data_IF_760424385283
#
_entry.id   IF_760424385283
#
_cell.length_a   1.000
_cell.length_b   1.000
_cell.length_c   1.000
_cell.angle_alpha   90.00
_cell.angle_beta   90.00
_cell.angle_gamma   90.00
#
_symmetry.space_group_name_H-M   'P 1'
#
loop_
_entity.id
_entity.type
_entity.pdbx_description
1 polymer ?
#
# COMPACT_ATOMS: atom_id res chain seq x y z
N UNK A 1 -0.76 -6.47 15.42
CA UNK A 1 0.39 -6.16 14.48
C UNK A 1 0.87 -4.83 15.81
N UNK A 2 1.94 -4.82 16.31
CA UNK A 2 2.63 -3.63 17.36
C UNK A 2 3.76 -2.85 16.91
N UNK A 3 3.12 -1.42 16.49
CA UNK A 3 3.94 -0.57 16.28
C UNK A 3 5.42 -0.20 17.04
N UNK A 4 6.19 -0.72 16.30
CA UNK A 4 7.91 -0.30 16.70
C UNK A 4 7.85 1.03 16.60
N UNK A 5 8.32 1.63 17.54
CA UNK A 5 8.57 3.18 17.49
C UNK A 5 9.81 3.94 17.06
N UNK A 6 10.52 2.80 17.22
CA UNK A 6 12.34 2.77 17.48
C UNK A 6 12.72 2.39 15.30
N UNK A 7 11.89 1.15 15.28
CA UNK A 7 12.27 1.29 13.64
C UNK A 7 11.36 1.77 12.51
N UNK A 8 10.36 2.43 13.43
CA UNK A 8 9.26 2.93 12.48
C UNK A 8 8.04 2.24 11.94
N UNK A 9 7.95 0.85 11.77
CA UNK A 9 7.56 -0.24 11.21
C UNK A 9 6.51 -0.73 12.39
N UNK A 10 5.67 -1.99 11.61
CA UNK A 10 4.86 -2.63 12.32
C UNK A 10 5.56 -4.36 12.17
N UNK A 11 5.88 -4.59 13.84
CA UNK A 11 6.59 -5.67 13.83
C UNK A 11 5.31 -6.97 13.63
N UNK A 12 5.37 -7.77 13.03
CA UNK A 12 4.43 -8.89 12.67
C UNK A 12 4.35 -9.67 14.27
N UNK A 13 2.78 -9.87 13.91
CA UNK A 13 3.06 -10.71 15.26
C UNK A 13 3.12 -11.99 15.71
N UNK A 14 4.01 -12.40 16.45
CA UNK A 14 4.26 -13.81 16.31
C UNK A 14 2.50 -14.82 15.86
N UNK A 15 3.28 -15.56 14.88
CA UNK A 15 1.79 -16.60 14.26
C UNK A 15 1.78 -18.11 15.51
N UNK A 16 0.92 -18.12 16.24
CA UNK A 16 0.56 -19.01 17.40
C UNK A 16 -0.19 -19.56 17.12
N UNK A 17 -0.88 -20.77 16.86
CA UNK A 17 -1.58 -21.97 16.99
C UNK A 17 -2.17 -22.59 15.76
N UNK A 18 -2.56 -24.05 15.47
CA UNK A 18 -2.49 -24.52 14.14
C UNK A 18 -3.38 -23.94 13.27
N UNK A 19 -3.09 -23.04 12.04
CA UNK A 19 -3.25 -22.74 11.12
C UNK A 19 -4.86 -22.72 10.89
N UNK A 20 -6.20 -22.44 9.95
CA UNK A 20 -6.43 -22.64 9.14
C UNK A 20 -6.08 -22.86 7.50
N UNK A 21 -6.52 -24.53 7.21
CA UNK A 21 -5.86 -25.23 6.40
C UNK A 21 -7.37 -25.27 5.03
N UNK A 22 -7.55 -23.89 4.50
CA UNK A 22 -8.22 -23.84 3.32
C UNK A 22 -8.30 -25.05 2.39
N UNK A 23 -6.70 -25.89 2.24
CA UNK A 23 -6.92 -26.80 1.32
C UNK A 23 -8.23 -27.33 1.77
N UNK A 24 -8.01 -27.96 2.37
CA UNK A 24 -9.16 -29.55 2.92
C UNK A 24 -10.91 -28.97 3.13
N UNK A 25 -10.58 -27.81 2.67
CA UNK A 25 -12.19 -27.37 2.83
C UNK A 25 -12.76 -27.09 1.55
N UNK A 26 -11.58 -26.22 1.00
CA UNK A 26 -11.51 -25.66 -0.36
C UNK A 26 -11.04 -25.92 -1.44
N UNK A 27 -10.20 -27.08 -1.53
CA UNK A 27 -9.23 -27.78 -2.62
C UNK A 27 -9.62 -27.47 -4.25
N UNK A 28 -9.04 -27.12 -4.90
CA UNK A 28 -9.38 -27.00 -6.37
C UNK A 28 -10.69 -26.08 -7.12
N UNK A 29 -10.97 -25.25 -5.83
CA UNK A 29 -11.52 -24.15 -6.09
C UNK A 29 -11.24 -23.20 -6.59
N UNK A 30 -11.41 -21.88 -7.71
CA UNK A 30 -11.36 -20.88 -8.06
C UNK A 30 -12.36 -20.45 -8.98
N UNK A 31 -12.49 -18.78 -8.83
CA UNK A 31 -11.46 -17.84 -8.59
C UNK A 31 -11.44 -17.18 -7.27
N UNK A 32 -10.36 -16.86 -6.74
CA UNK A 32 -10.75 -16.45 -5.00
C UNK A 32 -10.80 -15.01 -4.99
N UNK A 33 -11.63 -14.62 -4.65
CA UNK A 33 -12.56 -13.41 -4.06
C UNK A 33 -12.21 -12.68 -2.19
N UNK A 34 -11.41 -11.89 -1.95
CA UNK A 34 -10.46 -11.52 -0.81
C UNK A 34 -11.57 -10.22 -0.60
N UNK A 35 -12.59 -10.14 -0.20
CA UNK A 35 -13.02 -8.82 0.43
C UNK A 35 -12.41 -8.13 1.67
N UNK A 36 -12.56 -7.04 1.58
CA UNK A 36 -11.58 -5.98 2.90
C UNK A 36 -10.15 -6.79 3.00
N UNK A 37 -9.51 -6.27 2.05
CA UNK A 37 -8.04 -7.38 1.60
C UNK A 37 -6.97 -6.19 2.58
N UNK A 38 -7.85 -5.30 3.01
CA UNK A 38 -6.66 -4.73 4.16
C UNK A 38 -6.20 -5.65 5.06
N UNK A 39 -7.12 -6.35 5.56
CA UNK A 39 -6.81 -7.59 6.87
C UNK A 39 -5.45 -8.50 6.36
N UNK A 40 -5.13 -8.40 5.36
CA UNK A 40 -3.80 -9.11 4.21
C UNK A 40 -2.49 -8.46 4.57
N UNK A 41 -2.42 -6.96 4.85
CA UNK A 41 -1.27 -5.54 5.05
C UNK A 41 0.03 -6.11 5.88
N UNK A 42 -0.78 -6.98 6.94
CA UNK A 42 0.32 -7.79 7.99
C UNK A 42 0.57 -9.29 8.07
N UNK A 43 2.03 -9.78 8.16
CA UNK A 43 1.91 -11.14 8.29
C UNK A 43 1.46 -11.79 9.74
N UNK A 44 -0.15 -12.44 9.61
CA UNK A 44 -0.83 -12.91 10.79
C UNK A 44 -1.12 -14.65 10.23
N UNK A 45 -1.72 -15.13 11.12
CA UNK A 45 -2.35 -16.51 10.25
C UNK A 45 -2.94 -16.78 9.59
N UNK A 46 -4.05 -15.73 9.07
CA UNK A 46 -4.91 -15.79 7.75
C UNK A 46 -4.25 -15.25 6.62
N UNK A 47 -2.97 -14.50 6.70
CA UNK A 47 -2.43 -14.35 5.53
C UNK A 47 -1.61 -15.57 5.30
N UNK A 48 -1.12 -16.54 6.57
CA UNK A 48 -0.61 -17.25 5.95
C UNK A 48 -1.23 -18.78 5.30
N UNK A 49 -2.35 -18.82 6.20
CA UNK A 49 -3.17 -19.44 5.59
C UNK A 49 -3.66 -19.27 4.00
N UNK A 50 -3.92 -18.16 3.78
CA UNK A 50 -4.65 -18.00 2.33
C UNK A 50 -3.36 -17.95 1.57
N UNK A 51 -1.70 -17.86 1.74
CA UNK A 51 -0.59 -17.65 1.11
C UNK A 51 -0.18 -19.33 0.45
N UNK A 52 -0.56 -20.38 1.49
CA UNK A 52 -0.50 -21.66 1.68
C UNK A 52 -1.38 -21.99 0.58
N UNK A 53 -2.75 -21.63 0.47
CA UNK A 53 -3.70 -22.18 -0.14
C UNK A 53 -3.56 -21.72 -1.97
N UNK A 54 -3.13 -20.29 -1.69
CA UNK A 54 -2.82 -19.46 -3.43
C UNK A 54 -1.42 -20.26 -3.82
N UNK A 55 -0.80 -21.06 -3.23
CA UNK A 55 0.48 -21.49 -3.45
C UNK A 55 0.22 -23.00 -4.00
N UNK A 56 -0.59 -23.40 -3.31
CA UNK A 56 -1.21 -25.10 -3.17
C UNK A 56 -1.98 -24.91 -5.19
N UNK A 57 -2.47 -24.21 -5.57
CA UNK A 57 -2.88 -24.55 -7.48
C UNK A 57 -2.43 -22.87 -8.02
N UNK A 58 -3.06 -23.45 -9.48
CA UNK A 58 -3.31 -22.19 -9.97
C UNK A 58 -4.66 -21.37 -9.91
N UNK A 59 -4.44 -20.23 -8.80
CA UNK A 59 -5.51 -19.90 -8.23
C UNK A 59 -5.68 -18.61 -9.40
N UNK A 60 -6.81 -17.74 -9.61
CA UNK A 60 -7.12 -16.19 -9.45
C UNK A 60 -7.38 -15.67 -8.53
N UNK A 61 -6.55 -14.88 -8.30
CA UNK A 61 -7.28 -14.06 -7.37
C UNK A 61 -7.71 -12.66 -7.55
N UNK A 62 -8.67 -11.84 -7.19
CA UNK A 62 -8.88 -10.37 -6.69
C UNK A 62 -9.00 -10.29 -5.12
N UNK A 63 -8.29 -9.34 -5.28
CA UNK A 63 -8.67 -8.58 -3.68
C UNK A 63 -9.57 -7.24 -3.98
N UNK A 64 -10.32 -7.13 -2.93
CA UNK A 64 -10.87 -6.18 -2.93
C UNK A 64 -10.91 -5.23 -1.61
N UNK A 65 -10.50 -3.68 -1.91
CA UNK A 65 -10.02 -2.52 -0.51
C UNK A 65 -10.74 -1.13 -0.74
N UNK A 66 -11.33 -0.83 -0.31
CA UNK A 66 -11.35 0.43 0.14
C UNK A 66 -9.64 1.37 0.62
N UNK A 67 -9.19 0.63 1.43
CA UNK A 67 -7.60 1.23 1.58
C UNK A 67 -6.63 0.27 1.25
N UNK A 68 -5.87 -0.15 0.39
CA UNK A 68 -4.88 -0.88 0.31
C UNK A 68 -4.10 -0.94 0.96
N UNK A 69 -3.60 0.75 0.81
CA UNK A 69 -2.33 1.05 1.73
C UNK A 69 -3.03 2.33 2.91
N UNK A 70 -1.97 1.70 4.34
CA UNK A 70 -1.71 2.48 5.37
C UNK A 70 -0.75 3.61 5.72
N UNK A 71 0.36 2.76 5.68
CA UNK A 71 1.45 3.74 6.19
C UNK A 71 2.44 3.80 5.45
N UNK A 72 2.30 2.66 4.19
CA UNK A 72 3.80 2.79 3.44
C UNK A 72 3.49 1.74 2.09
N UNK A 73 4.52 2.31 1.35
CA UNK A 73 4.23 1.11 -0.31
C UNK A 73 4.40 -0.53 0.12
N UNK A 74 5.27 -1.38 1.71
CA UNK A 74 5.42 -2.44 2.30
C UNK A 74 3.76 -2.80 2.71
N UNK A 75 2.87 -2.63 3.07
CA UNK A 75 1.29 -3.07 2.90
C UNK A 75 0.73 -2.79 1.53
N UNK A 76 1.35 -2.56 0.42
CA UNK A 76 0.66 -3.26 -0.72
C UNK A 76 1.84 -4.19 -1.35
N UNK A 77 3.20 -4.47 -1.05
CA UNK A 77 3.60 -5.36 -1.21
C UNK A 77 3.64 -6.67 -0.90
N UNK A 78 2.91 -6.91 0.82
CA UNK A 78 2.32 -8.07 1.40
C UNK A 78 1.19 -8.55 0.95
N UNK A 79 0.20 -7.49 0.27
CA UNK A 79 -0.69 -8.09 -0.31
C UNK A 79 -0.66 -8.60 -1.68
N UNK A 80 0.29 -7.74 -2.48
CA UNK A 80 0.77 -8.56 -4.17
C UNK A 80 1.49 -10.04 -3.76
N UNK A 81 2.25 -9.93 -2.74
CA UNK A 81 2.89 -11.28 -2.26
C UNK A 81 1.96 -12.45 -2.54
N UNK A 82 0.49 -12.47 -2.24
CA UNK A 82 -0.72 -13.35 -1.61
C UNK A 82 -0.51 -14.25 -3.50
N UNK A 83 -0.23 -13.34 -4.40
CA UNK A 83 -0.56 -13.53 -5.75
C UNK A 83 0.43 -13.55 -7.20
N UNK A 84 1.90 -12.33 -6.48
CA UNK A 84 3.06 -12.72 -7.44
C UNK A 84 4.19 -13.49 -6.84
N UNK A 85 4.84 -13.79 -8.12
CA UNK A 85 5.60 -14.56 -7.37
C UNK A 85 7.05 -13.50 -6.97
N UNK A 86 8.29 -13.04 -6.63
CA UNK A 86 9.48 -12.61 -6.33
C UNK A 86 10.18 -12.44 -7.18
N UNK A 87 10.06 -13.42 -8.12
CA UNK A 87 11.08 -13.00 -8.85
C UNK A 87 10.33 -12.78 -10.07
N UNK A 88 9.76 -14.02 -10.78
CA UNK A 88 8.89 -14.16 -12.11
C UNK A 88 7.02 -13.44 -11.97
N UNK A 89 7.25 -12.87 -11.58
CA UNK A 89 5.85 -11.28 -11.08
C UNK A 89 5.51 -11.37 -12.39
N UNK A 90 5.87 -11.15 -13.87
CA UNK A 90 6.02 -10.51 -15.09
C UNK A 90 5.74 -9.20 -15.22
N UNK A 91 5.88 -8.66 -13.97
CA UNK A 91 5.86 -6.76 -14.09
C UNK A 91 7.69 -6.27 -14.40
N UNK A 92 7.51 -5.45 -14.90
CA UNK A 92 8.94 -4.32 -15.61
C UNK A 92 9.60 -3.77 -14.59
N UNK A 93 10.24 -4.19 -13.65
CA UNK A 93 10.60 -4.02 -12.43
C UNK A 93 12.22 -4.18 -12.33
N UNK A 94 13.04 -3.90 -13.43
CA UNK A 94 14.64 -4.37 -13.73
C UNK A 94 15.11 -3.37 -12.82
N UNK A 95 16.14 -3.59 -12.18
CA UNK A 95 16.70 -5.21 -11.90
C UNK A 95 16.50 -5.84 -10.55
N UNK A 96 15.45 -5.11 -9.74
CA UNK A 96 15.09 -5.81 -8.73
C UNK A 96 13.91 -6.83 -8.60
N UNK A 97 13.90 -7.95 -7.65
CA UNK A 97 12.86 -8.75 -7.21
C UNK A 97 12.01 -7.62 -6.91
N UNK A 98 10.80 -8.36 -6.19
CA UNK A 98 9.70 -7.51 -5.84
C UNK A 98 9.90 -6.95 -4.57
N UNK A 99 10.37 -7.76 -3.67
CA UNK A 99 10.94 -7.00 -2.26
C UNK A 99 11.76 -6.22 -2.17
N UNK A 100 13.02 -5.96 -3.13
CA UNK A 100 13.83 -5.31 -3.25
C UNK A 100 13.81 -4.06 -3.93
N UNK A 101 12.85 -4.02 -4.98
CA UNK A 101 11.77 -2.82 -5.55
C UNK A 101 10.85 -2.17 -4.26
N UNK A 102 10.18 -2.86 -3.18
CA UNK A 102 9.61 -2.22 -2.30
C UNK A 102 10.41 -1.68 -1.67
N UNK A 103 11.38 -2.40 -1.10
CA UNK A 103 12.52 -1.61 -0.26
C UNK A 103 12.74 -0.21 -1.08
N UNK A 104 13.55 -0.26 -2.13
CA UNK A 104 13.77 0.58 -2.85
C UNK A 104 12.62 2.04 -3.06
N UNK A 105 11.46 1.51 -2.74
CA UNK A 105 10.10 2.08 -3.05
C UNK A 105 9.86 2.39 -1.28
N UNK A 106 10.13 1.92 -0.45
CA UNK A 106 9.88 2.63 0.66
C UNK A 106 11.16 3.72 1.17
N UNK A 107 12.35 3.39 1.11
CA UNK A 107 13.08 4.11 0.83
C UNK A 107 12.78 5.51 0.26
N UNK A 108 12.78 5.91 -0.06
CA UNK A 108 12.13 6.76 -1.61
C UNK A 108 10.81 7.43 -0.68
N UNK A 109 10.01 6.11 -0.89
CA UNK A 109 9.08 7.44 0.23
C UNK A 109 9.35 8.19 1.55
N UNK A 110 10.04 7.14 2.25
CA UNK A 110 10.80 8.02 3.77
C UNK A 110 11.57 9.30 3.64
N UNK A 111 12.67 9.03 2.32
CA UNK A 111 13.18 10.81 2.00
C UNK A 111 12.30 11.47 1.28
N UNK A 112 11.33 11.47 0.70
CA UNK A 112 10.11 12.16 -0.04
C UNK A 112 9.37 13.01 1.60
N UNK A 113 8.86 12.36 2.62
CA UNK A 113 8.08 12.89 3.57
C UNK A 113 9.40 13.73 4.29
N UNK A 114 10.29 13.03 4.38
CA UNK A 114 11.86 14.08 5.16
C UNK A 114 12.03 14.80 4.27
N UNK A 115 12.08 15.31 3.59
CA UNK A 115 12.36 16.34 2.20
C UNK A 115 11.37 17.10 2.18
N UNK A 116 9.58 16.52 2.64
CA UNK A 116 8.81 17.98 2.55
C UNK A 116 9.05 18.74 4.01
N UNK A 117 9.17 17.73 5.11
CA UNK A 117 9.06 18.13 6.31
C UNK A 117 10.27 19.24 6.38
N UNK A 118 11.66 19.20 6.21
CA UNK A 118 13.13 19.88 5.97
C UNK A 118 12.70 20.75 5.25
N UNK A 119 11.67 21.21 3.71
CA UNK A 119 11.25 22.25 3.35
C UNK A 119 10.88 23.31 4.26
N UNK A 120 9.89 22.41 4.77
CA UNK A 120 8.89 23.22 5.84
C UNK A 120 9.65 23.94 6.83
N UNK A 121 10.24 23.56 7.32
CA UNK A 121 11.17 23.51 8.30
C UNK A 121 11.80 24.95 7.71
N UNK A 122 12.64 24.67 7.14
CA UNK A 122 13.51 25.49 6.31
C UNK A 122 12.63 26.68 5.88
N UNK A 123 11.62 26.95 5.31
CA UNK A 123 10.78 27.97 5.32
C UNK A 123 10.25 29.00 6.49
N UNK A 124 10.47 28.01 7.97
CA UNK A 124 9.91 28.95 8.96
C UNK A 124 11.34 29.28 9.62
N UNK A 125 12.35 28.55 9.36
CA UNK A 125 13.43 28.99 9.84
C UNK A 125 13.76 30.43 9.29
N UNK A 126 13.77 30.35 7.48
CA UNK A 126 13.89 31.47 6.78
C UNK A 126 13.04 32.78 7.45
N UNK A 127 12.24 32.85 7.81
CA UNK A 127 11.04 33.93 8.22
C UNK A 127 11.42 34.17 10.25
N UNK A 128 11.75 33.07 10.87
CA UNK A 128 11.76 33.04 12.60
C UNK A 128 13.29 32.95 12.84
N UNK A 129 13.84 32.37 11.98
CA UNK A 129 15.42 31.44 12.58
C UNK A 129 16.28 32.86 12.82
N UNK A 130 16.69 32.53 14.03
CA UNK A 130 17.79 33.36 15.04
C UNK A 130 18.80 33.86 14.09
N UNK A 131 20.02 34.61 14.40
CA UNK A 131 21.28 34.78 13.85
C UNK A 131 21.95 33.50 13.81
N UNK A 132 22.34 33.30 15.53
CA UNK A 132 22.64 31.98 16.04
C UNK A 132 22.55 31.21 15.91
N UNK A 133 21.30 30.36 14.95
CA UNK A 133 20.63 29.53 14.48
C UNK A 133 20.86 28.68 13.27
N UNK A 134 21.55 27.18 13.24
CA UNK A 134 22.00 27.08 12.20
C UNK A 134 20.36 26.56 11.32
N UNK A 135 20.50 26.57 9.83
CA UNK A 135 19.01 26.09 9.16
C UNK A 135 19.04 24.38 9.11
N UNK A 136 17.79 23.93 9.12
CA UNK A 136 17.97 23.03 9.92
C UNK A 136 18.12 21.93 8.30
N UNK A 137 18.88 20.75 8.98
CA UNK A 137 19.73 19.76 8.02
C UNK A 137 19.23 19.12 7.01
N UNK A 138 19.14 19.59 5.22
CA UNK A 138 19.28 18.67 4.39
C UNK A 138 19.05 17.14 4.20
N UNK A 139 18.23 16.35 4.08
CA UNK A 139 18.13 15.54 4.02
C UNK A 139 18.72 14.82 2.87
N UNK A 140 19.95 13.34 3.27
CA UNK A 140 20.28 12.92 1.75
C UNK A 140 19.73 12.26 1.05
N UNK A 141 20.22 11.56 0.03
CA UNK A 141 19.10 11.46 -1.39
C UNK A 141 19.60 9.67 -0.74
N UNK A 142 18.49 8.91 -1.34
CA UNK A 142 18.81 7.46 -1.02
C UNK A 142 20.28 7.36 -2.31
N UNK A 143 20.82 6.07 -1.84
CA UNK A 143 21.45 5.37 -2.66
C UNK A 143 21.60 4.43 -3.74
N UNK A 144 19.80 3.79 -3.29
CA UNK A 144 19.34 2.64 -3.83
C UNK A 144 18.83 3.57 -4.96
N UNK A 145 18.58 2.17 -6.47
CA UNK A 145 18.07 3.10 -8.03
C UNK A 145 16.40 3.44 -7.30
N UNK A 146 15.86 4.53 -8.40
CA UNK A 146 15.03 4.96 -8.68
C UNK A 146 13.89 4.28 -8.50
N UNK A 147 13.03 4.15 -7.58
CA UNK A 147 11.75 3.20 -7.58
C UNK A 147 10.11 4.09 -7.56
N UNK A 148 9.31 3.95 -8.19
CA UNK A 148 8.11 4.08 -7.90
C UNK A 148 6.71 3.35 -7.86
N UNK A 149 6.18 3.27 -6.61
CA UNK A 149 5.15 2.45 -6.61
C UNK A 149 3.88 2.42 -7.77
N UNK A 150 3.79 3.31 -8.40
CA UNK A 150 3.33 3.55 -9.86
C UNK A 150 3.66 2.28 -10.83
N UNK A 151 4.80 1.92 -10.91
CA UNK A 151 5.26 0.94 -11.72
C UNK A 151 4.27 -0.35 -11.38
N UNK A 152 4.32 -0.93 -10.17
CA UNK A 152 3.66 -1.66 -9.48
C UNK A 152 1.87 -1.90 -9.65
N UNK A 153 1.62 -0.27 -9.46
CA UNK A 153 0.12 -0.16 -9.27
C UNK A 153 -0.64 -0.17 -10.50
N UNK A 154 -0.40 0.69 -11.00
CA UNK A 154 -0.67 0.14 -13.23
C UNK A 154 -1.18 -0.65 -13.74
N UNK A 155 -0.03 -1.73 -13.51
CA UNK A 155 -0.91 -2.87 -14.23
C UNK A 155 -1.66 -3.67 -13.44
N UNK A 156 -1.55 -3.87 -11.90
CA UNK A 156 -2.37 -4.85 -11.10
C UNK A 156 -3.49 -4.19 -10.00
N UNK A 157 -3.40 -2.71 -10.75
CA UNK A 157 -4.51 -2.62 -9.50
C UNK A 157 -5.83 -1.49 -10.07
N UNK A 158 -6.71 -1.72 -10.60
CA UNK A 158 -7.81 -0.89 -10.36
C UNK A 158 -8.20 0.41 -9.27
N UNK A 159 -8.03 1.91 -9.52
CA UNK A 159 -8.46 2.49 -8.46
C UNK A 159 -9.29 3.52 -9.51
N UNK A 160 -10.87 3.65 -8.49
CA UNK A 160 -11.57 4.76 -8.58
C UNK A 160 -11.90 5.25 -7.49
N UNK A 161 -11.50 6.80 -7.88
CA UNK A 161 -12.29 7.79 -6.76
C UNK A 161 -13.46 8.18 -7.55
N UNK A 162 -14.10 8.47 -6.71
CA UNK A 162 -15.80 9.62 -6.95
C UNK A 162 -15.10 10.63 -7.89
N UNK A 163 -14.23 11.63 -7.95
CA UNK A 163 -13.74 12.41 -8.72
C UNK A 163 -13.38 11.48 -10.51
N UNK A 164 -12.71 10.37 -10.07
CA UNK A 164 -12.53 9.46 -11.52
C UNK A 164 -14.27 9.14 -12.04
N UNK A 165 -14.90 8.90 -11.48
CA UNK A 165 -16.37 8.62 -12.09
C UNK A 165 -16.84 9.36 -12.23
N UNK A 166 -16.84 10.49 -11.95
CA UNK A 166 -17.06 12.05 -12.50
C UNK A 166 -16.91 12.46 -13.61
N UNK A 167 -15.42 12.56 -13.17
CA UNK A 167 -15.06 12.88 -14.91
C UNK A 167 -15.47 12.04 -15.97
N UNK A 168 -14.91 10.52 -16.10
CA UNK A 168 -14.97 9.62 -16.62
C UNK A 168 -17.02 9.40 -17.16
N UNK A 169 -17.44 9.55 -16.18
CA UNK A 169 -19.31 9.05 -17.16
C UNK A 169 -19.87 10.26 -16.35
N UNK A 170 -19.33 11.33 -15.75
CA UNK A 170 -20.36 12.66 -15.72
C UNK A 170 -21.82 12.46 -15.24
N UNK A 171 -22.86 12.85 -15.53
CA UNK A 171 -24.48 12.69 -15.16
C UNK A 171 -25.03 11.06 -15.34
N UNK A 172 -24.29 10.30 -16.40
CA UNK A 172 -24.66 9.23 -16.91
C UNK A 172 -24.19 7.70 -15.87
N UNK A 173 -23.85 7.83 -14.68
CA UNK A 173 -23.56 7.09 -13.91
C UNK A 173 -24.60 6.73 -13.17
N UNK A 174 -25.07 5.31 -13.41
CA UNK A 174 -26.12 4.92 -12.65
C UNK A 174 -25.69 3.40 -11.84
N UNK A 175 -26.24 3.43 -10.65
CA UNK A 175 -26.15 1.95 -10.10
C UNK A 175 -27.57 1.60 -9.75
N UNK A 176 -28.23 0.35 -10.52
CA UNK A 176 -29.56 -0.18 -10.24
C UNK A 176 -30.81 1.13 -10.26
N UNK A 177 -30.20 1.33 -11.71
CA UNK A 177 -30.94 2.61 -12.08
C UNK A 177 -31.14 4.09 -11.85
N UNK A 178 -30.32 4.44 -10.75
CA UNK A 178 -30.57 5.25 -10.01
C UNK A 178 -29.06 5.97 -10.29
N UNK A 179 -28.86 7.46 -10.36
CA UNK A 179 -28.09 8.02 -10.85
C UNK A 179 -27.13 8.34 -9.75
N UNK A 180 -26.03 7.90 -9.59
CA UNK A 180 -24.97 7.88 -8.84
C UNK A 180 -24.42 9.57 -8.06
N UNK A 181 -24.82 9.48 -6.60
CA UNK A 181 -24.83 10.51 -5.80
C UNK A 181 -23.81 10.36 -4.86
N UNK A 182 -22.89 11.42 -4.69
CA UNK A 182 -21.69 11.70 -4.33
C UNK A 182 -21.91 12.19 -3.03
N UNK A 183 -21.63 12.09 -1.75
CA UNK A 183 -21.92 12.90 -0.26
C UNK A 183 -20.88 14.40 -0.64
N UNK A 184 -21.20 15.83 -0.56
CA UNK A 184 -20.24 16.62 -0.37
C UNK A 184 -19.66 16.49 0.65
N UNK A 185 -18.39 16.45 1.06
CA UNK A 185 -17.38 16.81 2.15
C UNK A 185 -17.84 18.26 2.68
N UNK A 186 -18.49 17.81 4.32
CA UNK A 186 -18.90 19.00 5.24
C UNK A 186 -17.36 18.95 5.78
N UNK A 187 -16.72 19.96 5.72
CA UNK A 187 -15.07 20.22 6.44
C UNK A 187 -16.12 20.78 7.80
N UNK A 188 -15.90 20.33 8.66
CA UNK A 188 -15.87 20.10 10.12
C UNK A 188 -14.84 20.99 10.60
N UNK A 189 -14.61 22.17 10.69
CA UNK A 189 -13.05 22.95 11.35
C UNK A 189 -13.60 22.61 12.72
N UNK A 190 -12.78 22.16 13.11
CA UNK A 190 -12.55 21.11 14.57
C UNK A 190 -12.30 22.28 15.03
N UNK A 191 -13.22 23.39 16.21
CA UNK A 191 -12.49 24.36 16.82
C UNK A 191 -12.00 23.71 18.16
#
# INVERSE_FOLDING_TARGET
AQWDEEAEEYLDEPIEGPGLVLEEVYGNRGPVLVDEAHNFRNLNRRYRALSEYLDGGDHKVVLVSATPQNLGPRDIYRQLRLFLDEVDHGLNLEPLALEGYFVAVQTWHQYRIEFENWQTAYQLWQVKGKKNEDPPARPSEPKCPKADIERVLTPVFIRRRRRDITELYGGKAEVNGKPVQFPTPKLKNIT
#
